data_IF_024987477375
#
_entry.id   IF_024987477375
#
_cell.length_a   1.000
_cell.length_b   1.000
_cell.length_c   1.000
_cell.angle_alpha   90.00
_cell.angle_beta   90.00
_cell.angle_gamma   90.00
#
_symmetry.space_group_name_H-M   'P 1'
#
loop_
_entity.id
_entity.type
_entity.pdbx_description
1 polymer ?
#
# COMPACT_ATOMS: atom_id res chain seq x y z
N UNK A 1 -11.54 5.93 -13.48
CA UNK A 1 -9.99 6.04 -13.41
C UNK A 1 -9.74 6.11 -12.03
N UNK A 2 -10.12 7.21 -11.63
CA UNK A 2 -9.52 7.17 -9.78
C UNK A 2 -9.14 5.81 -9.24
N UNK A 3 -10.07 4.42 -9.04
CA UNK A 3 -10.00 3.68 -8.30
C UNK A 3 -8.62 2.73 -9.30
N UNK A 4 -8.70 2.50 -10.12
CA UNK A 4 -7.52 2.00 -11.29
C UNK A 4 -6.19 2.82 -10.62
N UNK A 5 -6.12 4.18 -11.23
CA UNK A 5 -4.51 4.42 -10.91
C UNK A 5 -4.39 4.35 -9.45
N UNK A 6 -5.07 4.78 -8.06
CA UNK A 6 -4.72 4.38 -6.91
C UNK A 6 -3.88 3.16 -6.75
N UNK A 7 -4.62 2.09 -7.06
CA UNK A 7 -4.38 0.87 -6.87
C UNK A 7 -3.17 0.16 -7.72
N UNK A 8 -3.45 0.81 -9.01
CA UNK A 8 -1.99 0.66 -9.67
C UNK A 8 -0.86 1.44 -9.54
N UNK A 9 -1.06 2.58 -8.47
CA UNK A 9 0.21 2.89 -8.06
C UNK A 9 0.51 2.00 -6.87
N UNK A 10 -0.29 1.34 -5.99
CA UNK A 10 -0.36 0.91 -4.71
C UNK A 10 0.63 -1.14 -5.55
N UNK A 11 -0.13 -1.44 -6.52
CA UNK A 11 0.75 -2.41 -7.78
C UNK A 11 2.36 -2.69 -7.84
N UNK A 12 2.28 -1.22 -8.33
CA UNK A 12 3.72 -0.78 -8.52
C UNK A 12 4.53 -0.38 -7.45
N UNK A 13 4.08 -0.09 -6.32
CA UNK A 13 5.10 -0.30 -4.95
C UNK A 13 5.43 -1.07 -4.57
N UNK A 14 4.39 -2.48 -4.55
CA UNK A 14 4.44 -4.07 -4.36
C UNK A 14 5.53 -4.49 -4.91
N UNK A 15 5.27 -4.16 -6.64
CA UNK A 15 6.08 -5.11 -7.66
C UNK A 15 8.03 -4.69 -7.22
N UNK A 16 7.69 -3.35 -6.72
CA UNK A 16 9.43 -2.71 -6.33
C UNK A 16 9.87 -2.85 -5.80
N UNK A 17 9.12 -3.12 -4.65
CA UNK A 17 9.51 -3.02 -2.82
C UNK A 17 9.21 -4.36 -2.35
N UNK A 18 8.09 -5.09 -2.35
CA UNK A 18 8.09 -6.20 -1.76
C UNK A 18 8.98 -7.44 -2.02
N UNK A 19 9.37 -8.70 -1.54
CA UNK A 19 9.87 -9.77 -1.78
C UNK A 19 9.40 -10.28 -2.98
N UNK A 20 10.04 -11.22 -3.58
CA UNK A 20 9.39 -11.78 -5.14
C UNK A 20 8.86 -13.15 -4.35
N UNK A 21 9.13 -13.73 -3.37
CA UNK A 21 8.57 -14.94 -2.68
C UNK A 21 7.02 -14.21 -1.68
N UNK A 22 6.76 -13.27 -1.66
CA UNK A 22 5.82 -12.78 -1.00
C UNK A 22 4.51 -13.36 -0.98
N UNK A 23 4.16 -14.01 -0.01
CA UNK A 23 3.20 -15.17 -0.78
C UNK A 23 1.46 -14.31 0.54
N UNK A 24 1.14 -13.65 0.88
CA UNK A 24 0.47 -13.48 2.35
C UNK A 24 0.10 -12.20 2.27
N UNK A 25 -0.74 -11.24 1.38
CA UNK A 25 -1.10 -10.18 2.23
C UNK A 25 -2.27 -9.90 3.22
N UNK A 26 -2.16 -8.31 3.46
CA UNK A 26 -3.37 -7.91 4.72
C UNK A 26 -3.40 -6.60 4.03
N UNK A 27 -4.95 -6.42 3.45
CA UNK A 27 -5.47 -5.44 3.47
C UNK A 27 -6.33 -4.72 4.96
N UNK A 28 -5.93 -3.72 5.32
CA UNK A 28 -6.55 -3.13 5.50
C UNK A 28 -7.72 -2.13 5.45
N UNK A 29 -8.80 -1.95 5.01
CA UNK A 29 -9.81 -1.10 4.75
C UNK A 29 -10.64 -2.10 3.72
N UNK A 30 -12.22 -1.62 3.63
CA UNK A 30 -13.19 -2.11 3.23
C UNK A 30 -14.11 -1.20 2.34
N UNK A 31 -13.42 -0.14 2.22
CA UNK A 31 -13.90 1.11 1.24
C UNK A 31 -14.11 0.75 -0.60
N UNK A 32 -14.51 1.42 -1.14
CA UNK A 32 -14.45 1.31 -2.74
C UNK A 32 -13.41 0.50 -3.19
N UNK A 33 -12.07 1.45 -3.06
CA UNK A 33 -10.66 1.00 -3.68
C UNK A 33 -10.03 -0.37 -2.77
N UNK A 34 -10.86 -1.35 -1.85
CA UNK A 34 -10.32 -2.03 -1.83
C UNK A 34 -10.13 -3.72 -2.63
N UNK A 35 -11.61 -3.96 -2.91
CA UNK A 35 -10.93 -4.84 -4.76
C UNK A 35 -10.48 -4.77 -5.21
N UNK A 36 -10.13 -3.38 -5.95
CA UNK A 36 -9.01 -2.77 -6.79
C UNK A 36 -7.91 -2.83 -6.20
N UNK A 37 -6.93 -2.76 -5.09
CA UNK A 37 -6.14 -2.97 -4.54
C UNK A 37 -5.69 -4.36 -4.08
N UNK A 38 -6.32 -5.06 -4.09
CA UNK A 38 -6.39 -6.73 -4.01
C UNK A 38 -5.74 -7.20 -5.16
N UNK A 39 -7.00 -6.52 -6.45
CA UNK A 39 -6.66 -7.22 -7.99
C UNK A 39 -5.23 -6.62 -8.46
N UNK A 40 -4.78 -5.42 -8.09
CA UNK A 40 -3.37 -4.48 -8.24
C UNK A 40 -2.12 -5.78 -7.96
N UNK A 41 -2.67 -6.15 -6.37
CA UNK A 41 -1.43 -7.01 -5.87
C UNK A 41 -1.48 -8.09 -6.01
N UNK A 42 -2.38 -9.20 -6.95
CA UNK A 42 -2.59 -10.49 -7.06
C UNK A 42 -1.94 -10.21 -8.84
N UNK A 43 -1.78 -9.09 -9.31
CA UNK A 43 -1.18 -8.78 -11.06
C UNK A 43 0.15 -9.06 -10.52
N UNK A 44 1.11 -8.66 -9.42
CA UNK A 44 2.75 -8.61 -9.67
C UNK A 44 3.17 -9.48 -8.36
N UNK A 45 2.54 -10.03 -7.76
CA UNK A 45 2.96 -11.18 -6.80
C UNK A 45 2.26 -12.36 -6.65
N UNK A 46 2.54 -13.38 -6.90
CA UNK A 46 1.77 -14.86 -6.87
C UNK A 46 1.46 -14.81 -5.21
N UNK A 47 0.44 -14.30 -4.66
CA UNK A 47 -0.28 -14.41 -3.77
C UNK A 47 -0.86 -15.49 -3.41
N UNK A 48 -0.55 -16.32 -2.38
CA UNK A 48 -1.37 -17.85 -1.87
C UNK A 48 -2.48 -17.06 -1.13
N UNK A 49 -2.62 -15.91 -0.01
CA UNK A 49 -3.22 -15.69 1.02
C UNK A 49 -3.40 -13.95 1.24
N UNK A 50 -4.72 -13.89 0.77
CA UNK A 50 -5.15 -12.30 0.92
C UNK A 50 -6.12 -12.41 2.83
N UNK A 51 -5.80 -11.53 3.17
CA UNK A 51 -6.64 -11.21 4.36
C UNK A 51 -7.02 -9.89 4.46
N UNK A 52 -7.97 -9.84 4.77
CA UNK A 52 -8.91 -8.24 4.85
C UNK A 52 -9.39 -7.88 6.21
N UNK A 53 -9.17 -7.08 6.78
CA UNK A 53 -9.71 -6.46 8.27
C UNK A 53 -10.17 -4.82 7.70
N UNK A 54 -11.49 -5.25 8.77
CA UNK A 54 -12.31 -3.57 8.93
C UNK A 54 -12.66 -3.95 10.04
N UNK A 55 -13.41 -2.72 10.58
CA UNK A 55 -14.21 -2.37 11.63
C UNK A 55 -15.36 -3.33 11.83
N UNK A 56 -15.71 -3.69 10.92
CA UNK A 56 -17.34 -4.75 10.45
C UNK A 56 -16.34 -5.41 9.73
N UNK A 57 -16.48 -6.94 10.31
CA UNK A 57 -16.14 -8.19 9.74
C UNK A 57 -17.20 -8.60 8.42
N UNK A 58 -18.68 -8.30 8.32
CA UNK A 58 -19.41 -8.00 7.41
C UNK A 58 -18.69 -7.28 6.05
N UNK A 59 -18.51 -6.27 6.03
CA UNK A 59 -17.89 -5.97 4.99
C UNK A 59 -16.43 -6.11 4.14
N UNK A 60 -15.58 -6.66 5.51
CA UNK A 60 -14.46 -7.59 4.98
C UNK A 60 -14.71 -8.81 3.96
N UNK A 61 -15.76 -9.66 4.48
CA UNK A 61 -16.56 -10.59 3.53
C UNK A 61 -17.33 -10.08 2.49
N UNK A 62 -17.67 -8.84 2.43
CA UNK A 62 -18.13 -8.75 1.39
C UNK A 62 -17.07 -7.91 0.24
N UNK A 63 -16.33 -7.22 0.92
CA UNK A 63 -14.82 -6.92 -0.48
C UNK A 63 -14.12 -8.53 -0.96
N UNK A 64 -14.75 -9.36 0.02
CA UNK A 64 -13.90 -11.17 -0.73
C UNK A 64 -14.75 -11.20 -1.51
N UNK A 65 -16.38 -11.18 -1.36
CA UNK A 65 -16.98 -12.24 -1.84
C UNK A 65 -16.85 -11.41 -3.37
N UNK A 66 -16.68 -9.76 -3.40
CA UNK A 66 -16.70 -9.21 -4.68
C UNK A 66 -15.64 -9.33 -5.98
N UNK A 67 -14.23 -10.37 -5.19
CA UNK A 67 -13.30 -10.80 -5.81
C UNK A 67 -13.02 -12.14 -5.95
N UNK A 68 -13.55 -13.28 -5.01
CA UNK A 68 -12.81 -14.26 -4.63
C UNK A 68 -13.04 -15.29 -6.12
N UNK A 69 -14.19 -15.25 -7.02
CA UNK A 69 -14.43 -15.79 -8.13
C UNK A 69 -13.71 -16.13 -9.41
N UNK A 70 -12.87 -14.92 -9.13
CA UNK A 70 -11.62 -14.61 -10.05
C UNK A 70 -10.16 -15.52 -9.83
N UNK A 71 -10.31 -15.71 -8.44
CA UNK A 71 -8.95 -16.49 -8.15
C UNK A 71 -9.33 -18.01 -7.14
N UNK A 72 -9.22 -18.86 -7.49
CA UNK A 72 -9.54 -19.99 -6.99
C UNK A 72 -8.41 -20.81 -6.49
N UNK A 73 -7.22 -20.38 -6.83
CA UNK A 73 -6.17 -20.72 -6.43
C UNK A 73 -5.54 -19.90 -4.80
N UNK A 74 -6.49 -18.87 -4.63
CA UNK A 74 -5.98 -17.76 -3.93
C UNK A 74 -6.96 -17.78 -2.05
N UNK A 75 -6.10 -18.15 -0.99
CA UNK A 75 -7.13 -18.71 0.12
C UNK A 75 -7.34 -17.03 0.49
N UNK A 76 -8.88 -16.58 0.39
CA UNK A 76 -9.56 -15.67 1.00
C UNK A 76 -9.79 -15.45 2.91
N UNK A 77 -9.67 -14.47 3.46
CA UNK A 77 -9.95 -14.56 4.68
C UNK A 77 -10.34 -13.31 5.19
N UNK A 78 -11.28 -13.19 6.53
CA UNK A 78 -11.96 -11.84 6.61
C UNK A 78 -11.32 -11.96 8.14
N UNK A 79 -10.26 -11.19 8.59
CA UNK A 79 -9.88 -11.23 10.06
C UNK A 79 -10.08 -10.18 10.97
N UNK A 80 -9.97 -10.36 12.17
CA UNK A 80 -10.41 -9.93 13.53
C UNK A 80 -9.16 -9.17 14.12
N UNK A 81 -8.60 -10.45 14.34
CA UNK A 81 -7.08 -9.87 14.87
C UNK A 81 -6.27 -9.13 13.76
N UNK A 82 -6.18 -7.78 14.41
CA UNK A 82 -5.01 -7.09 13.39
C UNK A 82 -3.78 -7.05 14.00
N UNK A 83 -3.82 -7.38 15.17
CA UNK A 83 -2.05 -7.92 15.18
C UNK A 83 -1.48 -9.12 14.67
N UNK A 84 -2.37 -10.12 14.90
CA UNK A 84 -1.59 -11.71 14.44
C UNK A 84 -1.17 -11.34 13.12
N UNK A 85 -2.55 -10.72 12.15
CA UNK A 85 -2.57 -10.86 10.79
C UNK A 85 -1.37 -9.72 10.38
N UNK A 86 -1.03 -8.87 11.17
CA UNK A 86 -0.04 -7.77 10.76
C UNK A 86 1.27 -8.66 10.74
N UNK A 87 1.92 -10.08 11.74
CA UNK A 87 2.39 -10.49 11.85
C UNK A 87 3.01 -11.59 10.99
N UNK A 88 1.88 -11.93 10.24
CA UNK A 88 2.05 -13.17 9.68
C UNK A 88 1.93 -12.74 7.90
N UNK A 89 1.57 -11.51 7.58
CA UNK A 89 1.66 -10.53 6.06
C UNK A 89 3.19 -10.27 5.73
N UNK A 90 3.29 -10.62 4.49
CA UNK A 90 4.74 -10.33 3.43
C UNK A 90 4.04 -8.85 3.06
N UNK A 91 2.95 -8.68 2.58
CA UNK A 91 2.46 -7.24 2.22
C UNK A 91 1.11 -6.58 3.27
N UNK A 92 1.51 -5.84 3.52
CA UNK A 92 0.36 -4.84 4.21
C UNK A 92 0.15 -3.79 3.23
N UNK A 93 -1.34 -3.55 3.27
CA UNK A 93 -1.57 -2.33 2.18
C UNK A 93 -2.78 -1.55 3.44
N UNK A 94 -2.59 -0.32 3.78
CA UNK A 94 -4.20 0.43 4.18
C UNK A 94 -4.59 1.57 3.72
N UNK A 95 -5.93 1.30 3.75
CA UNK A 95 -6.41 2.11 2.71
C UNK A 95 -7.83 2.49 3.29
N UNK A 96 -7.40 3.11 4.25
CA UNK A 96 -8.41 3.47 5.45
C UNK A 96 -8.64 4.90 5.50
N UNK A 97 -9.56 5.83 6.53
CA UNK A 97 -9.89 6.93 7.00
C UNK A 97 -9.30 7.14 8.33
N UNK A 98 -8.97 5.56 8.93
CA UNK A 98 -8.16 6.41 10.04
C UNK A 98 -7.33 7.37 10.87
N UNK A 99 -7.78 7.89 12.30
CA UNK A 99 -7.30 8.93 12.89
C UNK A 99 -5.77 8.78 13.06
N UNK A 100 -5.92 7.56 14.19
CA UNK A 100 -4.93 6.88 14.72
C UNK A 100 -4.34 5.84 14.31
N UNK A 101 -2.59 4.76 14.27
CA UNK A 101 -2.05 4.30 13.90
C UNK A 101 -2.67 2.84 14.07
N UNK A 102 -3.27 2.46 12.92
CA UNK A 102 -3.94 0.58 12.57
C UNK A 102 -2.81 -0.59 12.50
N UNK A 103 -1.31 -0.17 12.04
CA UNK A 103 0.09 -0.92 11.80
C UNK A 103 0.36 -0.25 13.17
N UNK A 104 1.41 -1.23 13.62
CA UNK A 104 2.03 -0.82 14.53
C UNK A 104 3.46 -2.07 13.75
N UNK A 105 4.38 -0.54 14.29
CA UNK A 105 6.10 -1.27 13.93
C UNK A 105 6.69 -2.76 14.90
N UNK A 106 5.60 -2.53 15.83
CA UNK A 106 6.36 -4.06 16.32
C UNK A 106 5.36 -5.58 15.91
N UNK A 107 4.14 -5.17 15.17
CA UNK A 107 3.43 -6.16 15.12
C UNK A 107 4.10 -6.53 13.76
N UNK A 108 4.86 -5.62 12.57
CA UNK A 108 5.58 -6.11 11.66
C UNK A 108 6.50 -7.02 11.61
N UNK A 109 6.76 -8.12 10.90
CA UNK A 109 8.27 -9.06 10.83
C UNK A 109 8.63 -8.37 9.66
N UNK A 110 10.00 -8.54 9.70
CA UNK A 110 11.33 -8.73 9.37
C UNK A 110 10.87 -9.09 7.92
N UNK A 111 11.44 -8.30 7.29
CA UNK A 111 11.12 -8.41 5.23
C UNK A 111 9.78 -7.84 4.44
N UNK A 112 8.85 -7.45 5.74
CA UNK A 112 7.45 -6.75 4.76
C UNK A 112 7.24 -5.39 4.44
N UNK A 113 6.71 -5.38 3.54
CA UNK A 113 6.05 -4.42 2.44
C UNK A 113 5.21 -3.77 3.13
N UNK A 114 5.10 -2.73 3.39
CA UNK A 114 4.20 -1.93 3.58
C UNK A 114 3.57 -0.54 3.11
N UNK A 115 2.71 -0.43 2.59
CA UNK A 115 1.98 0.61 1.54
C UNK A 115 0.71 1.43 2.29
N UNK A 116 0.38 2.59 2.64
CA UNK A 116 -0.26 3.56 3.24
C UNK A 116 -1.06 4.45 2.30
N UNK A 117 -2.15 4.44 2.05
CA UNK A 117 -3.19 4.94 0.85
C UNK A 117 -4.00 5.90 1.40
N UNK A 118 -4.68 5.55 1.97
CA UNK A 118 -5.83 5.76 3.15
C UNK A 118 -5.70 7.55 3.53
N UNK A 119 -5.07 7.81 3.77
CA UNK A 119 -5.06 9.56 4.67
C UNK A 119 -4.30 10.49 3.49
N UNK A 120 -4.55 11.53 3.70
CA UNK A 120 -4.36 12.83 3.54
C UNK A 120 -3.90 13.92 4.28
N UNK A 121 -3.75 13.97 5.66
CA UNK A 121 -3.59 15.08 6.48
C UNK A 121 -2.68 14.58 7.02
N UNK A 122 -2.06 16.17 7.48
CA UNK A 122 -1.04 16.21 8.20
C UNK A 122 -1.04 15.17 9.59
N UNK A 123 -2.19 15.52 10.47
CA UNK A 123 -2.29 14.99 11.81
C UNK A 123 -3.16 13.68 11.72
N UNK A 124 -2.94 12.77 10.08
CA UNK A 124 -3.78 11.59 10.97
C UNK A 124 -2.97 10.55 10.19
N UNK A 125 -2.82 9.30 10.99
CA UNK A 125 -1.59 8.59 9.94
C UNK A 125 -2.46 7.06 10.34
N UNK A 126 -2.10 6.08 9.46
CA UNK A 126 -2.10 4.79 9.66
C UNK A 126 -1.38 3.49 10.10
N UNK A 127 -0.17 4.20 10.19
CA UNK A 127 0.78 3.36 11.32
C UNK A 127 1.61 4.25 11.85
N UNK A 128 2.19 4.06 12.92
CA UNK A 128 2.79 4.41 14.32
C UNK A 128 4.32 4.78 13.70
N UNK A 129 5.36 5.91 14.77
CA UNK A 129 6.14 6.67 14.58
C UNK A 129 7.23 5.14 14.75
N UNK A 130 7.28 4.06 15.36
CA UNK A 130 8.14 2.85 15.54
C UNK A 130 8.41 1.95 13.97
N UNK A 131 7.06 1.56 13.22
CA UNK A 131 7.15 1.57 11.77
C UNK A 131 7.83 2.33 10.97
N UNK A 132 7.98 3.45 11.13
CA UNK A 132 8.68 4.15 10.12
C UNK A 132 10.34 4.08 10.40
N UNK A 133 10.56 4.28 11.96
CA UNK A 133 12.36 4.06 12.25
C UNK A 133 12.40 3.12 11.72
N UNK A 134 11.81 1.99 11.51
CA UNK A 134 12.13 0.84 11.35
C UNK A 134 12.50 0.24 9.81
N UNK A 135 11.65 1.17 8.95
CA UNK A 135 11.47 1.12 7.95
C UNK A 135 12.68 1.86 6.77
N UNK A 136 12.64 1.24 5.61
CA UNK A 136 13.10 2.11 4.36
C UNK A 136 11.86 3.01 3.80
N UNK A 137 11.84 3.94 3.83
CA UNK A 137 10.67 4.90 3.43
C UNK A 137 10.82 5.62 2.10
N UNK A 138 9.24 5.26 1.22
CA UNK A 138 9.29 5.74 0.21
C UNK A 138 8.15 6.56 -0.22
N UNK A 139 7.98 7.49 -0.97
CA UNK A 139 6.86 7.97 -1.17
C UNK A 139 6.10 8.03 -2.80
N UNK A 140 5.57 8.48 -3.06
CA UNK A 140 5.17 9.13 -4.19
C UNK A 140 5.32 10.17 -4.94
N UNK A 141 5.44 11.02 -3.99
CA UNK A 141 5.76 12.55 -4.12
C UNK A 141 6.28 13.06 -3.02
N UNK A 142 7.56 13.50 -2.97
CA UNK A 142 8.17 14.10 -1.70
C UNK A 142 7.62 15.20 -1.77
N UNK A 143 6.92 15.92 -2.24
CA UNK A 143 6.80 17.83 -2.65
C UNK A 143 4.86 17.42 -1.95
N UNK A 144 4.41 16.50 -2.26
CA UNK A 144 2.73 16.11 -1.56
C UNK A 144 2.79 15.80 -0.23
N UNK A 145 3.85 14.94 0.04
CA UNK A 145 4.15 13.84 0.95
C UNK A 145 4.79 14.87 2.73
N UNK A 146 5.17 15.37 2.15
CA UNK A 146 5.74 16.56 3.15
C UNK A 146 4.96 18.00 3.68
N UNK A 147 3.73 17.95 2.80
CA UNK A 147 2.73 18.77 3.24
C UNK A 147 1.25 17.67 3.23
N UNK A 148 1.31 16.59 3.33
CA UNK A 148 -0.07 15.95 3.76
C UNK A 148 0.27 14.62 4.29
N UNK A 149 1.50 14.03 4.50
CA UNK A 149 1.12 12.68 4.86
C UNK A 149 1.75 12.95 6.18
N UNK A 150 0.69 12.73 6.74
CA UNK A 150 0.51 12.38 8.38
C UNK A 150 2.14 11.11 9.09
N UNK A 151 1.89 10.14 8.26
CA UNK A 151 2.74 9.06 8.42
C UNK A 151 4.21 9.62 8.61
N UNK A 152 4.73 10.56 7.84
CA UNK A 152 6.02 11.47 7.81
C UNK A 152 6.01 12.46 8.45
N UNK A 153 5.03 12.62 8.22
CA UNK A 153 5.03 14.26 9.61
C UNK A 153 4.81 13.78 10.64
N UNK A 154 4.01 13.42 11.32
CA UNK A 154 3.86 13.21 12.77
C UNK A 154 5.32 12.78 13.74
N UNK A 155 6.11 11.78 12.59
CA UNK A 155 7.11 11.27 13.07
C UNK A 155 8.84 12.69 13.21
N UNK A 156 8.25 13.25 12.56
CA UNK A 156 9.43 14.85 11.86
C UNK A 156 9.15 15.16 13.07
N UNK A 157 7.99 15.62 13.61
CA UNK A 157 7.11 16.87 14.32
C UNK A 157 7.64 15.92 15.63
N UNK A 158 7.57 14.90 15.94
CA UNK A 158 7.53 13.99 17.13
C UNK A 158 9.75 14.35 17.41
N UNK A 159 10.56 14.65 15.81
CA UNK A 159 12.17 14.25 16.44
C UNK A 159 12.55 13.01 16.33
N UNK A 160 11.73 12.14 15.64
CA UNK A 160 11.76 10.72 15.49
C UNK A 160 12.19 10.19 13.88
N UNK A 161 12.28 11.43 13.28
CA UNK A 161 12.56 11.24 11.66
C UNK A 161 12.83 12.61 11.01
N UNK A 162 13.74 12.67 9.73
CA UNK A 162 13.39 13.71 9.21
C UNK A 162 12.74 13.63 7.39
N UNK A 163 13.44 14.52 6.62
CA UNK A 163 12.88 14.55 5.30
C UNK A 163 13.92 13.76 4.29
N UNK A 164 15.18 13.62 4.84
CA UNK A 164 16.16 13.29 4.02
C UNK A 164 15.81 11.66 4.56
N UNK A 165 14.91 10.93 5.42
CA UNK A 165 14.62 9.44 5.63
C UNK A 165 13.95 9.07 4.56
N UNK A 166 13.26 10.07 3.83
CA UNK A 166 12.54 9.47 2.17
C UNK A 166 13.17 9.02 1.65
N UNK A 167 13.97 7.76 1.04
CA UNK A 167 14.56 7.22 0.61
C UNK A 167 14.43 7.83 -1.12
N UNK A 168 13.57 7.91 -1.71
CA UNK A 168 12.80 7.93 -2.55
C UNK A 168 11.56 7.91 -3.05
N UNK A 169 11.43 9.12 -4.64
CA UNK A 169 9.87 9.06 -4.62
C UNK A 169 9.44 8.43 -5.86
N UNK A 170 8.32 7.95 -6.34
CA UNK A 170 7.83 7.08 -7.68
C UNK A 170 9.20 7.21 -8.95
N UNK A 171 9.10 8.15 -9.22
CA UNK A 171 9.30 8.71 -10.76
C UNK A 171 11.39 8.32 -10.24
N UNK A 172 12.02 8.08 -9.61
CA UNK A 172 13.41 7.75 -8.92
C UNK A 172 13.42 6.35 -9.29
N UNK A 173 12.42 5.76 -8.66
CA UNK A 173 11.94 4.50 -8.11
C UNK A 173 11.65 3.63 -10.16
N UNK A 174 11.06 4.47 -10.19
CA UNK A 174 11.04 4.03 -11.45
C UNK A 174 11.58 3.93 -12.94
N UNK A 175 12.15 5.18 -12.70
CA UNK A 175 13.28 5.16 -13.72
C UNK A 175 15.01 4.65 -13.07
N UNK A 176 14.91 3.81 -11.99
CA UNK A 176 16.48 2.63 -11.83
C UNK A 176 17.28 3.67 -11.18
N UNK A 177 16.69 5.32 -10.48
CA UNK A 177 17.82 5.54 -9.98
C UNK A 177 17.70 5.93 -8.26
N UNK A 178 17.08 5.54 -7.64
CA UNK A 178 16.70 4.62 -6.71
C UNK A 178 16.83 3.50 -6.13
N UNK A 179 17.62 3.04 -4.61
CA UNK A 179 18.30 2.28 -4.19
C UNK A 179 16.74 1.72 -3.47
N UNK A 180 16.21 0.40 -3.82
CA UNK A 180 15.03 -0.27 -3.72
C UNK A 180 15.32 -0.79 -2.57
N UNK A 181 15.17 -2.31 -2.34
CA UNK A 181 15.14 -3.32 -1.42
C UNK A 181 16.89 -4.07 -1.89
N UNK A 182 17.27 -4.55 -0.54
CA UNK A 182 18.56 -4.70 -1.33
C UNK A 182 18.88 -5.87 -0.05
N UNK A 183 17.91 -6.49 0.97
CA UNK A 183 18.33 -7.13 1.48
C UNK A 183 16.48 -7.96 1.64
N UNK A 184 16.39 -9.55 2.07
CA UNK A 184 15.25 -10.04 2.14
C UNK A 184 14.47 -9.81 3.84
N UNK A 185 15.48 -9.12 4.84
CA UNK A 185 15.15 -8.48 6.32
C UNK A 185 14.60 -7.44 5.96
N UNK A 186 15.11 -6.26 4.97
CA UNK A 186 14.34 -5.00 5.04
C UNK A 186 12.78 -4.85 5.54
N UNK A 187 12.29 -4.07 6.41
CA UNK A 187 11.17 -3.53 6.07
C UNK A 187 10.85 -2.50 4.99
N UNK A 188 10.10 -2.57 3.91
CA UNK A 188 9.70 -0.94 2.90
C UNK A 188 8.67 -0.61 3.27
N UNK A 189 8.82 0.72 3.51
CA UNK A 189 7.50 1.49 3.11
C UNK A 189 7.42 2.43 2.60
N UNK A 190 5.86 2.17 1.80
CA UNK A 190 5.56 3.19 0.70
C UNK A 190 4.27 4.00 1.14
N UNK A 191 4.38 5.36 1.17
CA UNK A 191 3.44 6.15 1.42
C UNK A 191 3.03 6.94 -0.52
N UNK A 192 1.67 6.85 -0.38
CA UNK A 192 1.39 7.46 -1.31
C UNK A 192 -0.27 8.20 -0.97
N UNK A 193 0.19 9.73 -1.65
CA UNK A 193 -0.51 10.68 -1.18
C UNK A 193 -1.51 11.19 -2.82
N UNK A 194 -1.04 10.37 -3.91
CA UNK A 194 -1.54 10.68 -5.41
C UNK A 194 -1.28 12.11 -5.81
N UNK A 195 -0.93 11.61 -7.08
CA UNK A 195 0.32 12.74 -8.37
C UNK A 195 -1.08 12.70 -9.44
N UNK A 196 -1.09 14.36 -10.00
CA UNK A 196 -1.69 14.15 -11.08
C UNK A 196 -1.23 13.41 -12.22
N UNK A 197 0.27 13.01 -12.25
CA UNK A 197 0.68 12.32 -13.37
C UNK A 197 0.30 11.04 -13.44
N UNK A 198 0.09 10.19 -12.15
CA UNK A 198 -0.83 8.96 -12.45
C UNK A 198 -2.58 8.96 -12.80
N UNK A 199 -2.99 10.19 -12.55
CA UNK A 199 -4.86 10.35 -13.41
C UNK A 199 -4.05 10.30 -14.89
N UNK A 200 -3.25 11.36 -14.85
CA UNK A 200 -3.01 11.49 -16.26
C UNK A 200 -2.45 9.80 -17.07
N UNK A 201 -1.79 9.24 -16.64
CA UNK A 201 -1.01 7.44 -17.06
C UNK A 201 -2.86 7.17 -17.24
N UNK A 202 -3.28 6.99 -16.14
CA UNK A 202 -4.57 6.41 -16.04
C UNK A 202 -5.54 6.84 -16.96
N UNK A 203 -6.26 7.91 -17.65
CA UNK A 203 -6.82 8.47 -18.07
C UNK A 203 -6.11 8.23 -19.64
N UNK A 204 -5.11 8.44 -20.17
CA UNK A 204 -4.68 7.63 -21.32
C UNK A 204 -4.61 6.29 -21.94
N UNK A 205 -4.40 5.82 -20.60
CA UNK A 205 -4.83 4.09 -20.69
C UNK A 205 -5.97 4.18 -20.75
N UNK A 206 -7.19 4.39 -20.78
CA UNK A 206 -8.83 4.36 -20.32
C UNK A 206 -8.86 4.54 -21.92
N UNK A 207 -8.57 6.07 -22.64
CA UNK A 207 -8.29 6.65 -23.58
C UNK A 207 -8.31 5.84 -25.01
N UNK A 208 -6.99 5.05 -24.91
CA UNK A 208 -6.21 4.41 -25.44
C UNK A 208 -7.27 3.08 -26.10
N UNK A 209 -7.62 2.50 -24.65
CA UNK A 209 -8.24 1.14 -25.04
C UNK A 209 -9.47 1.31 -25.81
N UNK A 210 -10.51 2.33 -25.24
CA UNK A 210 -12.05 2.82 -26.14
C UNK A 210 -11.22 2.74 -27.57
N UNK A 211 -10.19 3.68 -27.32
CA UNK A 211 -9.97 3.81 -29.54
C UNK A 211 -9.76 2.21 -29.84
N UNK A 212 -9.30 1.94 -29.08
CA UNK A 212 -8.75 0.21 -29.83
C UNK A 212 -9.75 -0.44 -30.36
N UNK A 213 -10.79 -0.58 -29.42
CA UNK A 213 -12.34 -1.46 -29.41
C UNK A 213 -13.00 -0.78 -30.84
N UNK A 214 -12.77 0.37 -30.88
CA UNK A 214 -13.77 0.99 -32.08
C UNK A 214 -12.95 0.86 -33.40
N UNK A 215 -11.65 0.28 -33.68
CA UNK A 215 -10.97 -0.62 -34.78
C UNK A 215 -10.90 -1.45 -34.88
#
# INVERSE_FOLDING_TARGET
VNFWRTAGISGLATRLLSREDSETMLLLGTGNLASYIIKANLSVRNLKRVLVWGRDIEKAKSVINSVIENYSDVEFEAVEDRQSACGEADIIVAATGSHEPLVHGEWVKSGTHTDFIGNHHADKRECDTELIKKSKVYADSRVNAFKEAGEILVPISEGEFTEDGVVAELNEMCSGKAVLRESDDEITLFKSIGMAMSDLVGAGLAYNNVIKQDS
#
